data_IF_044505502950
#
_entry.id   IF_044505502950
#
_cell.length_a   1.000
_cell.length_b   1.000
_cell.length_c   1.000
_cell.angle_alpha   90.00
_cell.angle_beta   90.00
_cell.angle_gamma   90.00
#
_symmetry.space_group_name_H-M   'P 1'
#
loop_
_entity.id
_entity.type
_entity.pdbx_description
1 polymer ?
#
# COMPACT_ATOMS: atom_id res chain seq x y z
N UNK A 1 7.91 12.24 -3.03
CA UNK A 1 7.35 13.69 -2.81
C UNK A 1 6.31 13.99 -2.86
N UNK A 2 4.92 13.89 -3.38
CA UNK A 2 3.78 14.77 -3.14
C UNK A 2 3.16 13.88 -2.04
N UNK A 3 3.36 12.74 -1.59
CA UNK A 3 2.64 12.20 -0.74
C UNK A 3 3.26 11.91 0.81
N UNK A 4 4.35 12.54 0.76
CA UNK A 4 5.41 12.89 2.00
C UNK A 4 5.49 14.29 2.13
N UNK A 5 4.94 15.36 1.12
CA UNK A 5 4.43 16.57 1.64
C UNK A 5 3.22 16.59 2.19
N UNK A 6 2.31 15.61 1.48
CA UNK A 6 0.92 15.89 2.34
C UNK A 6 0.54 15.28 3.77
N UNK A 7 1.34 14.00 4.20
CA UNK A 7 1.59 14.00 5.50
C UNK A 7 2.22 14.77 6.00
N UNK A 8 3.43 15.48 5.71
CA UNK A 8 3.88 16.53 6.79
C UNK A 8 3.01 17.59 6.59
N UNK A 9 2.33 18.13 5.61
CA UNK A 9 1.31 19.12 5.79
C UNK A 9 -0.08 18.85 6.94
N UNK A 10 -0.31 17.58 6.67
CA UNK A 10 -1.25 17.04 7.98
C UNK A 10 -0.62 17.12 9.53
N UNK A 11 0.58 16.33 9.20
CA UNK A 11 0.77 16.32 10.70
C UNK A 11 1.60 17.97 11.20
N UNK A 12 1.42 19.21 10.53
CA UNK A 12 1.38 20.10 11.19
C UNK A 12 0.37 20.81 11.14
N UNK A 13 -1.35 20.19 11.02
CA UNK A 13 -1.85 20.84 10.99
C UNK A 13 -2.61 19.89 11.74
N UNK A 14 -2.40 19.13 12.59
CA UNK A 14 -3.12 17.94 13.47
C UNK A 14 -4.42 17.52 12.49
N UNK A 15 -4.55 17.02 11.28
CA UNK A 15 -5.39 16.36 10.40
C UNK A 15 -5.29 15.25 10.17
N UNK A 16 -6.18 14.60 9.90
CA UNK A 16 -6.57 12.86 9.37
C UNK A 16 -6.11 12.71 8.01
N UNK A 17 -5.41 11.36 7.69
CA UNK A 17 -4.79 11.59 6.20
C UNK A 17 -5.69 10.10 5.68
N UNK A 18 -6.23 10.95 4.39
CA UNK A 18 -6.66 9.75 3.51
C UNK A 18 -6.18 9.24 2.68
N UNK A 19 -5.42 8.18 2.20
CA UNK A 19 -4.70 8.34 0.59
C UNK A 19 -5.48 6.58 -0.04
N UNK A 20 -6.21 6.97 -1.08
CA UNK A 20 -6.38 6.52 -2.15
C UNK A 20 -4.59 5.78 -3.11
N UNK A 21 -5.03 4.08 -3.13
CA UNK A 21 -4.10 3.41 -3.66
C UNK A 21 -4.48 2.50 -5.05
N UNK A 22 -3.90 3.57 -5.74
CA UNK A 22 -3.75 2.67 -6.98
C UNK A 22 -2.13 2.74 -7.74
N UNK A 23 -1.46 1.59 -7.93
CA UNK A 23 -0.48 1.12 -8.20
C UNK A 23 0.19 -0.64 -8.48
N UNK A 24 0.66 -0.53 -9.99
CA UNK A 24 1.42 -1.56 -10.21
C UNK A 24 2.64 -1.92 -10.23
N UNK A 25 3.23 -1.17 -9.62
CA UNK A 25 4.29 -1.71 -8.67
C UNK A 25 5.26 -0.42 -8.76
N UNK A 26 6.82 -0.49 -8.44
CA UNK A 26 7.72 0.64 -8.71
C UNK A 26 7.85 1.08 -10.12
N UNK A 27 8.60 2.68 -10.16
CA UNK A 27 8.59 3.13 -11.39
C UNK A 27 9.76 3.02 -11.77
N UNK A 28 10.21 1.86 -12.59
CA UNK A 28 11.98 1.55 -12.67
C UNK A 28 12.53 2.20 -13.50
N UNK A 29 12.13 3.21 -13.98
CA UNK A 29 12.91 4.55 -15.44
C UNK A 29 13.76 5.23 -14.05
N UNK A 30 12.93 4.96 -12.53
CA UNK A 30 13.58 6.23 -11.52
C UNK A 30 14.35 5.40 -10.48
N UNK A 31 14.59 3.96 -11.22
CA UNK A 31 15.78 3.06 -10.24
C UNK A 31 15.38 3.37 -8.89
N UNK A 32 16.78 3.33 -8.21
CA UNK A 32 16.68 2.86 -6.50
C UNK A 32 15.68 4.22 -6.40
N UNK A 33 15.93 5.27 -6.73
CA UNK A 33 15.26 6.34 -6.09
C UNK A 33 13.48 5.88 -6.00
N UNK A 34 12.70 4.96 -6.96
CA UNK A 34 11.04 4.54 -6.56
C UNK A 34 11.45 3.99 -5.66
N UNK A 35 12.66 2.82 -5.26
CA UNK A 35 12.62 2.10 -3.88
C UNK A 35 12.56 3.02 -2.68
N UNK A 36 13.41 4.39 -2.74
CA UNK A 36 13.95 5.25 -1.32
C UNK A 36 12.55 5.93 -1.24
N UNK A 37 11.78 6.01 -2.19
CA UNK A 37 10.45 6.53 -1.96
C UNK A 37 9.56 5.97 -0.90
N UNK A 38 9.97 4.12 -0.70
CA UNK A 38 8.84 3.66 -0.17
C UNK A 38 9.13 3.48 1.79
N UNK A 39 10.81 3.99 1.94
CA UNK A 39 11.52 4.24 2.78
C UNK A 39 10.59 6.12 3.08
N UNK A 40 10.94 6.52 2.71
CA UNK A 40 10.64 8.12 2.89
C UNK A 40 9.11 8.07 3.22
N UNK A 41 8.47 7.28 2.56
CA UNK A 41 7.32 8.13 3.18
C UNK A 41 7.07 7.32 4.69
N UNK A 42 7.17 5.55 4.08
CA UNK A 42 6.89 5.82 5.77
C UNK A 42 7.63 6.13 7.05
N UNK A 43 8.71 6.24 6.48
CA UNK A 43 8.86 7.68 8.13
C UNK A 43 8.58 8.66 8.23
N UNK A 44 7.85 9.13 7.16
CA UNK A 44 6.93 10.51 7.67
C UNK A 44 5.82 10.25 8.32
N UNK A 45 5.30 9.07 7.73
CA UNK A 45 4.23 8.19 7.92
C UNK A 45 4.22 7.64 9.52
N UNK A 46 5.59 7.41 10.09
CA UNK A 46 5.87 6.34 11.27
C UNK A 46 5.94 8.10 12.64
N UNK A 47 6.25 8.88 12.15
CA UNK A 47 6.00 10.36 12.78
C UNK A 47 4.52 11.06 12.81
N UNK A 48 3.98 10.72 11.97
CA UNK A 48 2.77 11.13 11.82
C UNK A 48 1.86 10.58 12.70
N UNK A 49 2.05 9.04 12.91
CA UNK A 49 1.01 8.55 13.70
C UNK A 49 2.00 8.17 15.25
N UNK A 50 2.95 7.78 15.40
CA UNK A 50 4.15 7.15 16.46
C UNK A 50 3.99 8.33 17.05
N UNK A 51 4.60 9.82 16.98
CA UNK A 51 4.78 11.13 17.56
C UNK A 51 3.59 11.88 17.60
N UNK A 52 2.80 11.84 16.80
CA UNK A 52 1.57 12.93 16.72
C UNK A 52 0.29 12.24 16.64
N UNK A 53 -0.04 11.28 17.02
CA UNK A 53 -0.87 10.20 17.08
C UNK A 53 -2.09 10.85 16.59
N UNK A 54 -1.84 10.62 14.49
CA UNK A 54 -3.11 11.34 14.20
C UNK A 54 -3.30 9.91 13.38
N UNK A 55 -4.84 9.91 12.66
CA UNK A 55 -5.20 9.16 12.43
C UNK A 55 -4.79 9.07 10.78
N UNK A 56 -4.47 7.66 9.91
CA UNK A 56 -4.27 7.38 8.34
C UNK A 56 -5.38 6.18 8.44
N UNK A 57 -6.03 6.67 7.05
CA UNK A 57 -6.95 5.50 6.52
C UNK A 57 -6.35 5.01 5.15
N UNK A 58 -5.98 4.29 4.83
CA UNK A 58 -5.42 3.73 3.49
C UNK A 58 -6.87 2.94 2.62
N UNK A 59 -7.09 3.67 1.76
CA UNK A 59 -8.07 2.60 0.54
C UNK A 59 -7.25 2.20 -0.59
N UNK A 60 -7.13 0.58 -0.74
CA UNK A 60 -6.59 -0.23 -1.83
C UNK A 60 -7.10 -0.27 -3.18
N UNK A 61 -7.15 0.26 -3.94
CA UNK A 61 -7.54 0.13 -5.33
C UNK A 61 -7.05 -0.88 -6.14
N UNK A 62 -7.53 -1.14 -7.36
CA UNK A 62 -6.87 -1.69 -8.28
C UNK A 62 -6.26 -1.17 -9.56
N UNK A 63 -5.29 -1.85 -9.66
CA UNK A 63 -4.39 -2.63 -8.63
C UNK A 63 -3.67 -1.65 -7.74
N UNK A 64 -3.30 -2.51 -6.80
CA UNK A 64 -2.22 -2.05 -5.53
C UNK A 64 -1.36 -2.98 -5.02
N UNK A 65 0.03 -2.89 -6.28
CA UNK A 65 0.75 -4.48 -6.36
C UNK A 65 2.17 -3.39 -5.76
N UNK A 66 3.66 -4.61 -5.48
CA UNK A 66 4.19 -4.05 -5.16
C UNK A 66 4.94 -2.90 -4.26
N UNK A 67 5.68 -2.36 -4.45
CA UNK A 67 6.40 -1.54 -3.51
C UNK A 67 5.05 -0.38 -2.64
N UNK A 68 4.17 -0.15 -3.27
CA UNK A 68 3.06 1.01 -2.65
C UNK A 68 2.30 -0.32 -1.49
N UNK A 69 2.00 -1.99 -2.09
CA UNK A 69 1.76 -2.29 -0.73
C UNK A 69 2.58 -2.84 0.18
N UNK A 70 3.73 -2.93 -0.17
CA UNK A 70 4.92 -3.15 0.70
C UNK A 70 5.36 -1.87 1.31
N UNK A 71 4.66 -1.01 1.80
CA UNK A 71 5.00 0.69 2.14
C UNK A 71 3.27 1.21 2.56
N UNK A 72 2.94 2.49 2.23
CA UNK A 72 2.43 3.54 3.10
C UNK A 72 1.10 2.53 2.97
N UNK A 73 0.71 1.60 1.71
CA UNK A 73 -0.90 0.92 1.64
C UNK A 73 -1.22 0.10 2.58
N UNK A 74 0.08 -0.60 3.11
CA UNK A 74 -0.30 -1.68 4.32
C UNK A 74 0.14 -0.87 5.66
N UNK A 75 0.36 0.57 5.82
CA UNK A 75 0.81 0.88 7.09
C UNK A 75 -0.63 1.93 7.71
N UNK A 76 -1.88 1.62 7.14
CA UNK A 76 -3.21 2.48 7.35
C UNK A 76 -3.08 1.93 9.11
N UNK A 77 -3.84 3.49 9.85
CA UNK A 77 -4.35 2.51 11.40
C UNK A 77 -6.02 2.04 10.75
N UNK A 78 -6.45 2.43 9.48
CA UNK A 78 -7.48 1.38 9.07
C UNK A 78 -7.04 1.01 7.45
N UNK A 79 -7.23 -0.25 7.43
CA UNK A 79 -6.86 -0.36 5.54
C UNK A 79 -8.42 -1.02 5.00
N UNK A 80 -8.87 -0.03 4.01
CA UNK A 80 -9.94 -0.65 3.49
C UNK A 80 -9.71 -1.01 1.98
N UNK A 81 -10.15 -2.16 1.60
CA UNK A 81 -9.78 -2.27 0.74
C UNK A 81 -11.27 -2.48 -0.94
N UNK A 82 -11.17 -2.44 -2.29
CA UNK A 82 -12.29 -2.01 -3.11
C UNK A 82 -12.82 -3.60 -3.26
N UNK A 83 -14.05 -4.12 -3.27
CA UNK A 83 -14.56 -5.61 -3.74
C UNK A 83 -13.63 -5.72 -5.08
N UNK A 84 -13.34 -6.66 -4.94
CA UNK A 84 -12.58 -7.45 -6.58
C UNK A 84 -10.78 -6.19 -6.41
N UNK A 85 -10.83 -6.05 -5.88
CA UNK A 85 -9.21 -4.90 -5.88
C UNK A 85 -7.90 -6.49 -6.01
N UNK A 86 -7.49 -5.84 -7.32
CA UNK A 86 -6.64 -6.73 -7.30
C UNK A 86 -5.02 -6.32 -6.45
N UNK A 87 -4.61 -6.68 -4.97
CA UNK A 87 -3.90 -6.16 -4.34
C UNK A 87 -2.70 -7.68 -3.74
N UNK A 88 -1.72 -7.45 -4.67
CA UNK A 88 -0.94 -8.67 -3.91
C UNK A 88 0.93 -7.46 -3.98
N UNK A 89 1.83 -8.27 -2.91
CA UNK A 89 3.34 -7.67 -3.11
C UNK A 89 3.78 -8.41 -4.94
N UNK A 90 3.78 -9.48 -5.09
CA UNK A 90 4.53 -9.98 -6.33
C UNK A 90 3.17 -10.36 -6.95
N UNK A 91 3.27 -9.68 -8.72
CA UNK A 91 2.86 -10.28 -9.76
C UNK A 91 2.09 -11.63 -9.69
N UNK A 92 1.22 -12.23 -10.21
CA UNK A 92 0.81 -13.68 -10.37
C UNK A 92 1.97 -14.59 -11.36
N UNK A 93 2.16 -13.83 -12.41
CA UNK A 93 3.13 -14.48 -13.52
C UNK A 93 4.72 -14.37 -12.77
N UNK A 94 5.32 -13.12 -12.22
CA UNK A 94 6.35 -13.70 -10.76
C UNK A 94 6.43 -14.50 -10.40
N UNK A 95 5.43 -15.26 -9.26
CA UNK A 95 4.56 -16.06 -8.96
C UNK A 95 4.90 -17.57 -9.33
N UNK A 96 4.19 -17.42 -10.67
CA UNK A 96 4.56 -19.10 -11.49
C UNK A 96 5.53 -19.00 -12.00
N UNK A 97 6.12 -18.40 -12.22
CA UNK A 97 7.94 -18.93 -12.99
C UNK A 97 8.28 -18.64 -11.88
N UNK A 98 8.46 -18.63 -10.53
CA UNK A 98 9.58 -18.77 -9.67
C UNK A 98 9.59 -20.53 -8.74
N UNK A 99 7.63 -20.29 -8.94
CA UNK A 99 7.61 -21.72 -7.87
C UNK A 99 7.03 -22.83 -9.11
N UNK A 100 7.17 -22.56 -10.27
CA UNK A 100 6.51 -23.44 -11.18
C UNK A 100 5.21 -24.24 -11.47
N UNK A 101 4.26 -23.27 -10.53
CA UNK A 101 2.90 -23.81 -10.30
C UNK A 101 2.08 -22.79 -10.77
N UNK A 102 1.15 -23.10 -10.87
CA UNK A 102 -0.09 -22.30 -11.38
C UNK A 102 -0.58 -21.29 -9.92
N UNK A 103 -0.83 -20.25 -9.99
CA UNK A 103 -1.50 -19.38 -8.87
C UNK A 103 -2.97 -19.32 -9.00
N UNK A 104 -3.22 -20.00 -7.58
CA UNK A 104 -5.30 -20.34 -7.71
C UNK A 104 -5.87 -18.97 -8.26
N UNK A 105 -7.26 -19.01 -9.10
CA UNK A 105 -7.71 -17.52 -9.82
C UNK A 105 -8.45 -17.41 -8.83
N UNK A 106 -8.40 -16.02 -8.19
CA UNK A 106 -8.50 -15.18 -7.41
C UNK A 106 -7.66 -14.67 -6.03
N UNK A 107 -6.69 -15.29 -6.17
CA UNK A 107 -5.67 -15.26 -4.76
C UNK A 107 -5.37 -14.28 -4.77
N UNK A 108 -5.25 -13.04 -5.22
CA UNK A 108 -4.87 -11.93 -5.36
C UNK A 108 -5.91 -10.90 -5.76
N UNK A 109 -6.96 -10.87 -5.04
CA UNK A 109 -8.10 -10.42 -5.03
C UNK A 109 -8.36 -10.31 -3.66
N UNK A 110 -8.85 -8.87 -3.48
CA UNK A 110 -9.34 -8.22 -2.27
C UNK A 110 -10.01 -9.35 -0.85
N UNK A 111 -11.07 -9.76 -1.26
CA UNK A 111 -11.65 -10.64 -0.66
C UNK A 111 -10.91 -11.68 -0.05
N UNK A 112 -9.68 -12.70 -0.69
CA UNK A 112 -8.72 -13.45 -0.45
C UNK A 112 -8.18 -13.08 0.73
N UNK A 113 -7.50 -11.98 0.27
CA UNK A 113 -6.46 -11.34 1.40
C UNK A 113 -7.17 -10.61 2.53
N UNK A 114 -8.75 -10.43 2.75
CA UNK A 114 -9.28 -10.14 3.61
C UNK A 114 -9.96 -11.29 4.73
N UNK A 115 -10.16 -12.40 3.53
CA UNK A 115 -10.34 -13.43 5.15
C UNK A 115 -9.03 -14.07 5.88
N UNK A 116 -7.83 -13.72 5.57
CA UNK A 116 -6.35 -13.78 5.76
C UNK A 116 -6.08 -12.58 7.48
N UNK A 117 -6.96 -11.62 7.22
CA UNK A 117 -6.93 -10.20 8.26
C UNK A 117 -5.95 -9.15 7.63
N UNK A 118 -5.77 -9.13 6.51
CA UNK A 118 -4.79 -8.51 5.99
C UNK A 118 -5.44 -6.65 5.65
N UNK A 119 -6.62 -6.72 5.78
CA UNK A 119 -7.82 -5.73 5.58
C UNK A 119 -8.80 -5.74 6.62
N UNK A 120 -9.05 -4.14 6.85
CA UNK A 120 -10.13 -3.94 8.03
C UNK A 120 -11.89 -3.92 7.51
N UNK A 121 -12.02 -3.39 6.31
CA UNK A 121 -13.30 -3.70 5.68
C UNK A 121 -12.60 -3.87 3.82
N UNK A 122 -14.11 -4.42 3.15
CA UNK A 122 -13.88 -4.43 1.88
C UNK A 122 -14.93 -3.71 1.26
#
# INVERSE_FOLDING_TARGET
>A
EKITRLIEYATNRSIPVIIVCASGGARMQEGSLSLMQMAKISSALYNYQSNKKLFYVSILTSPTTGGVTASFGMLGDVIIAEPNAHVAFAGKRVIEQTLNKQVPDGSQAAEYSFHKGLFDPI
#
